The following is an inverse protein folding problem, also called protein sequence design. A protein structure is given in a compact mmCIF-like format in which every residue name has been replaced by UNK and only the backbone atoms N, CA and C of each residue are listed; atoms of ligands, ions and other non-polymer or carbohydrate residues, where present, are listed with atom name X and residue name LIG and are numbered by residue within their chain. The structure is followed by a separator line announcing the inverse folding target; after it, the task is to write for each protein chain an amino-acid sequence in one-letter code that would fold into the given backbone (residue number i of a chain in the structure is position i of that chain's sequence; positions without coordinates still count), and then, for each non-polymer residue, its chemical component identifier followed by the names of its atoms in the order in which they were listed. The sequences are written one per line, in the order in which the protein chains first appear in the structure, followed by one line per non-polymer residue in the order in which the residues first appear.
data_IF_743117587578
#
_entry.id   IF_743117587578
#
_cell.length_a   1.000
_cell.length_b   1.000
_cell.length_c   1.000
_cell.angle_alpha   90.00
_cell.angle_beta   90.00
_cell.angle_gamma   90.00
#
_symmetry.space_group_name_H-M   'P 1'
#
loop_
_entity.id
_entity.type
_entity.pdbx_description
1 polymer ?
#
# COMPACT_ATOMS: atom_id res chain seq x y z
N UNK A 1 -10.42 -5.80 4.94
CA UNK A 1 -9.09 -6.21 4.58
C UNK A 1 -7.83 -5.10 5.06
N UNK A 2 -6.86 -5.35 5.94
CA UNK A 2 -6.19 -4.18 6.36
C UNK A 2 -6.16 -2.74 5.18
N UNK A 3 -6.01 -1.89 5.31
CA UNK A 3 -5.86 -0.50 4.77
C UNK A 3 -4.43 -0.19 4.84
N UNK A 4 -4.13 0.32 3.85
CA UNK A 4 -2.40 1.34 4.00
C UNK A 4 -2.36 2.14 3.31
N UNK A 5 -1.94 3.48 4.26
CA UNK A 5 -1.89 5.01 3.80
C UNK A 5 -0.17 5.04 3.46
N UNK A 6 0.19 5.62 1.85
CA UNK A 6 1.76 6.21 1.99
C UNK A 6 1.58 7.30 2.56
N UNK A 7 2.51 7.81 3.62
CA UNK A 7 2.83 8.72 4.46
C UNK A 7 3.56 9.88 3.72
N UNK A 8 4.10 9.38 2.19
CA UNK A 8 4.63 9.97 1.65
C UNK A 8 3.61 11.33 0.96
N UNK A 9 3.23 10.56 0.18
CA UNK A 9 1.98 11.14 -0.95
C UNK A 9 0.62 11.30 -0.46
N UNK A 10 0.08 10.42 0.47
CA UNK A 10 -1.57 9.68 0.75
C UNK A 10 -2.22 9.12 0.22
N UNK A 11 -1.59 8.21 -1.07
CA UNK A 11 -2.19 7.17 -1.49
C UNK A 11 -2.20 5.88 -1.21
N UNK A 12 -3.74 5.34 -1.03
CA UNK A 12 -4.40 4.27 0.21
C UNK A 12 -4.61 3.04 -0.92
N UNK A 13 -3.69 1.86 -0.55
CA UNK A 13 -3.59 0.86 -1.15
C UNK A 13 -5.21 0.15 -0.30
N UNK A 14 -6.64 -0.24 -1.53
CA UNK A 14 -7.46 -0.37 0.00
C UNK A 14 -7.33 -2.26 -1.15
N UNK A 15 -6.93 -3.44 -0.42
CA UNK A 15 -7.07 -4.62 -0.35
C UNK A 15 -8.61 -4.91 -1.63
N UNK A 16 -9.33 -4.37 -1.37
CA UNK A 16 -10.65 -4.73 -2.19
C UNK A 16 -10.83 -4.09 -3.24
N UNK A 17 -10.13 -2.84 -3.69
CA UNK A 17 -9.73 -2.52 -5.36
C UNK A 17 -8.71 -3.04 -5.95
N UNK A 18 -7.91 -4.11 -4.93
CA UNK A 18 -6.74 -4.93 -5.82
C UNK A 18 -7.09 -6.27 -5.90
N UNK A 19 -7.60 -7.22 -6.31
CA UNK A 19 -8.18 -8.21 -6.37
C UNK A 19 -7.91 -9.34 -5.02
N UNK A 20 -8.66 -8.25 -3.68
CA UNK A 20 -8.29 -8.98 -2.25
C UNK A 20 -7.12 -9.45 -2.22
N UNK A 21 -5.85 -8.94 -2.14
CA UNK A 21 -4.97 -9.25 -2.36
C UNK A 21 -4.27 -8.18 -1.07
N UNK A 22 -3.68 -8.71 0.24
CA UNK A 22 -3.43 -8.10 1.14
C UNK A 22 -2.08 -6.95 0.77
N UNK A 23 -1.75 -5.87 1.50
CA UNK A 23 -0.60 -5.36 1.62
C UNK A 23 0.34 -6.19 1.43
N UNK A 24 1.10 -6.96 2.57
CA UNK A 24 1.69 -7.50 3.19
C UNK A 24 2.07 -8.88 2.39
N UNK A 25 1.35 -9.00 1.30
CA UNK A 25 1.33 -9.81 0.28
C UNK A 25 1.80 -9.63 -0.79
N UNK A 26 2.59 -8.06 -1.41
CA UNK A 26 2.80 -7.50 -2.11
C UNK A 26 4.21 -8.09 -2.38
N UNK A 27 4.65 -7.95 -3.72
CA UNK A 27 6.05 -7.97 -3.76
C UNK A 27 7.43 -6.78 -2.82
N UNK A 28 8.21 -7.42 -2.75
CA UNK A 28 8.87 -6.96 -2.10
C UNK A 28 9.50 -5.73 -2.71
N UNK A 29 9.61 -5.66 -3.89
CA UNK A 29 9.78 -4.96 -5.37
C UNK A 29 8.52 -3.79 -5.42
N UNK A 30 7.61 -3.60 -5.15
CA UNK A 30 6.74 -3.09 -5.04
C UNK A 30 6.85 -1.80 -4.53
N UNK A 31 6.06 -0.88 -5.44
CA UNK A 31 6.51 0.60 -5.01
C UNK A 31 4.69 1.35 -4.96
N UNK A 32 4.91 2.75 -4.51
CA UNK A 32 3.58 3.24 -4.23
C UNK A 32 3.57 3.59 -5.84
N UNK A 33 2.69 3.60 -6.46
CA UNK A 33 1.94 3.69 -7.79
C UNK A 33 2.04 5.58 -8.07
N UNK A 34 1.87 6.19 -7.14
CA UNK A 34 1.92 7.52 -7.06
C UNK A 34 3.15 8.17 -7.07
N UNK A 35 4.01 7.83 -6.31
CA UNK A 35 5.12 8.27 -6.11
C UNK A 35 6.56 7.61 -6.04
N UNK A 36 6.65 6.40 -6.20
CA UNK A 36 7.39 5.48 -6.19
C UNK A 36 8.51 5.32 -5.17
N UNK A 37 7.90 5.33 -3.99
CA UNK A 37 8.47 4.88 -2.44
C UNK A 37 8.45 3.49 -2.23
N UNK A 38 8.98 2.71 -1.23
CA UNK A 38 8.88 1.24 -1.15
C UNK A 38 7.97 1.10 -0.24
N UNK A 39 7.50 -0.22 0.34
CA UNK A 39 6.38 -0.70 1.11
C UNK A 39 6.89 0.20 2.80
N UNK A 40 8.22 0.24 3.21
CA UNK A 40 8.69 0.98 4.21
C UNK A 40 7.97 2.22 4.72
N UNK A 41 7.21 2.80 3.78
CA UNK A 41 6.61 4.35 4.05
C UNK A 41 5.36 4.56 3.81
N UNK A 42 4.45 3.03 4.13
CA UNK A 42 2.98 2.88 4.68
C UNK A 42 3.07 2.42 5.79
N UNK A 43 1.68 3.03 6.33
CA UNK A 43 1.74 2.63 7.11
C UNK A 43 -0.10 1.98 7.05
N UNK A 44 -0.43 1.08 8.45
CA UNK A 44 -1.96 0.94 8.52
C UNK A 44 -2.76 1.75 9.03
N UNK A 45 -4.22 2.26 8.22
CA UNK A 45 -5.42 3.02 9.27
C UNK A 45 -6.20 2.22 8.88
N UNK A 46 -7.16 2.83 9.74
CA UNK A 46 -8.17 2.36 10.86
C UNK A 46 -9.47 2.82 9.46
#
# INVERSE_FOLDING_TARGET
MQKYQCIACGYIYDPAENDDIPFEQLPDDWTCPECGVGKDMFEPID
#
